data_IF_842840942662
#
_entry.id   IF_842840942662
#
_cell.length_a   1.000
_cell.length_b   1.000
_cell.length_c   1.000
_cell.angle_alpha   90.00
_cell.angle_beta   90.00
_cell.angle_gamma   90.00
#
_symmetry.space_group_name_H-M   'P 1'
#
loop_
_entity.id
_entity.type
_entity.pdbx_description
1 polymer ?
#
# COMPACT_ATOMS: atom_id res chain seq x y z
N UNK A 1 -18.90 10.60 -12.35
CA UNK A 1 -18.10 9.62 -13.58
C UNK A 1 -17.83 8.37 -13.54
N UNK A 2 -18.45 7.52 -14.69
CA UNK A 2 -17.99 6.22 -15.01
C UNK A 2 -16.81 5.61 -14.99
N UNK A 3 -16.10 4.91 -14.09
CA UNK A 3 -14.87 4.44 -13.72
C UNK A 3 -14.79 3.66 -15.25
N UNK A 4 -13.39 2.88 -16.09
CA UNK A 4 -14.13 2.03 -17.17
C UNK A 4 -13.08 0.91 -16.42
N UNK A 5 -13.61 -0.37 -16.61
CA UNK A 5 -12.92 -1.66 -16.46
C UNK A 5 -11.12 -1.62 -15.48
N UNK A 6 -10.57 -0.97 -16.91
CA UNK A 6 -9.23 -0.58 -16.80
C UNK A 6 -8.76 0.07 -16.16
N UNK A 7 -9.70 1.02 -15.62
CA UNK A 7 -9.20 2.34 -14.78
C UNK A 7 -9.32 1.88 -13.49
N UNK A 8 -10.18 0.90 -13.22
CA UNK A 8 -10.68 0.60 -12.40
C UNK A 8 -9.36 -0.60 -11.66
N UNK A 9 -8.93 -1.05 -12.46
CA UNK A 9 -8.07 -1.92 -12.31
C UNK A 9 -6.52 -1.54 -12.28
N UNK A 10 -6.40 -0.56 -12.82
CA UNK A 10 -5.13 0.25 -12.79
C UNK A 10 -4.60 0.74 -11.46
N UNK A 11 -6.09 1.36 -10.57
CA UNK A 11 -5.76 1.57 -8.69
C UNK A 11 -5.98 0.14 -8.10
N UNK A 12 -5.53 -1.12 -8.40
CA UNK A 12 -5.38 -1.75 -7.97
C UNK A 12 -3.72 -2.59 -7.32
N UNK A 13 -3.66 -2.43 -6.48
CA UNK A 13 -2.14 -3.16 -6.00
C UNK A 13 -2.61 -4.66 -5.54
N UNK A 14 -2.57 -5.50 -6.23
CA UNK A 14 -3.18 -7.18 -5.70
C UNK A 14 -1.67 -7.36 -4.87
N UNK A 15 -2.33 -8.18 -3.22
CA UNK A 15 -1.05 -8.51 -2.30
C UNK A 15 -1.06 -10.09 -1.75
N UNK A 16 -0.23 -10.51 -1.45
CA UNK A 16 -0.22 -12.29 -0.78
C UNK A 16 0.83 -11.88 -0.06
N UNK A 17 0.43 -10.93 0.76
CA UNK A 17 0.90 -10.37 2.45
C UNK A 17 0.90 -10.63 3.75
N UNK A 18 0.01 -12.07 3.55
CA UNK A 18 -0.51 -12.66 4.93
C UNK A 18 0.72 -13.76 5.39
N UNK A 19 1.14 -14.15 6.50
CA UNK A 19 1.75 -14.53 7.55
C UNK A 19 2.07 -16.10 6.36
N UNK A 20 0.65 -16.54 6.39
CA UNK A 20 0.38 -18.19 5.53
C UNK A 20 0.39 -17.62 4.24
N UNK A 21 0.50 -16.31 3.45
CA UNK A 21 0.68 -16.48 1.98
C UNK A 21 1.70 -17.33 1.41
N UNK A 22 1.29 -18.08 0.34
CA UNK A 22 2.32 -19.30 0.06
C UNK A 22 2.85 -18.61 -1.22
N UNK A 23 3.61 -19.33 -1.96
CA UNK A 23 4.37 -19.25 -3.53
C UNK A 23 3.14 -19.31 -4.40
N UNK A 24 1.82 -20.07 -4.32
CA UNK A 24 0.70 -20.52 -5.14
C UNK A 24 -0.13 -19.06 -4.93
N UNK A 25 -0.56 -18.50 -4.19
CA UNK A 25 -1.08 -17.57 -3.58
C UNK A 25 -0.13 -16.36 -4.91
N UNK A 26 0.65 -15.99 -4.74
CA UNK A 26 1.77 -14.94 -4.64
C UNK A 26 1.40 -15.62 -6.41
N UNK A 27 1.69 -16.62 -7.57
CA UNK A 27 1.44 -17.12 -8.65
C UNK A 27 0.18 -16.45 -9.02
N UNK A 28 -1.25 -17.05 -8.30
CA UNK A 28 -2.32 -16.76 -8.45
C UNK A 28 -2.59 -15.10 -8.45
N UNK A 29 -1.52 -14.36 -7.53
CA UNK A 29 -1.68 -12.80 -7.75
C UNK A 29 -0.96 -12.05 -9.01
N UNK A 30 -0.12 -12.53 -9.31
CA UNK A 30 0.69 -12.68 -10.80
C UNK A 30 -0.48 -12.69 -12.05
N UNK A 31 -1.34 -13.91 -12.07
CA UNK A 31 -2.26 -14.49 -12.71
C UNK A 31 -2.78 -13.20 -12.96
N UNK A 32 -3.64 -13.10 -11.85
CA UNK A 32 -4.87 -12.34 -12.06
C UNK A 32 -4.64 -10.71 -12.20
N UNK A 33 -3.22 -9.91 -11.85
CA UNK A 33 -2.56 -9.16 -12.32
C UNK A 33 -2.00 -8.58 -13.70
N UNK A 34 -1.82 -9.52 -14.41
CA UNK A 34 -2.02 -10.28 -16.02
C UNK A 34 -3.29 -10.29 -16.93
N UNK A 35 -4.19 -10.64 -16.18
CA UNK A 35 -5.63 -11.00 -16.65
C UNK A 35 -5.76 -9.97 -16.39
N UNK A 36 -6.42 -9.11 -15.04
CA UNK A 36 -7.34 -7.99 -15.07
C UNK A 36 -6.41 -6.74 -15.25
N UNK A 37 -5.31 -6.40 -15.72
CA UNK A 37 -4.47 -5.61 -15.73
C UNK A 37 -4.49 -4.55 -14.08
N UNK A 38 -3.83 -5.66 -13.81
CA UNK A 38 -3.57 -4.39 -11.86
C UNK A 38 -2.44 -3.80 -12.15
N UNK A 39 -2.32 -2.81 -11.24
CA UNK A 39 -1.08 -2.03 -11.67
C UNK A 39 0.18 -3.00 -11.29
N UNK A 40 0.07 -3.04 -9.77
CA UNK A 40 1.02 -4.09 -9.11
C UNK A 40 0.73 -5.40 -8.20
N UNK A 41 1.71 -5.79 -8.02
CA UNK A 41 1.74 -7.32 -7.62
C UNK A 41 2.67 -6.71 -5.85
N UNK A 42 1.74 -6.99 -5.35
CA UNK A 42 2.74 -6.91 -3.55
C UNK A 42 3.02 -8.25 -2.72
N UNK A 43 4.07 -8.74 -2.64
CA UNK A 43 4.39 -9.70 -2.10
C UNK A 43 5.12 -9.86 -0.65
N UNK A 44 5.12 -10.40 -0.47
CA UNK A 44 5.97 -10.69 1.35
C UNK A 44 7.61 -10.56 0.48
N UNK A 45 8.63 -9.89 1.47
CA UNK A 45 9.88 -9.51 0.86
C UNK A 45 10.07 -11.38 0.62
N UNK A 46 10.59 -12.22 1.36
CA UNK A 46 11.43 -13.34 1.04
C UNK A 46 10.55 -14.21 -0.32
N UNK A 47 9.22 -13.18 -1.11
CA UNK A 47 8.51 -13.76 -1.95
C UNK A 47 9.29 -12.73 -3.65
N UNK A 48 9.74 -11.07 -3.12
CA UNK A 48 10.05 -10.59 -4.00
C UNK A 48 10.92 -11.29 -4.96
N UNK A 49 11.86 -11.82 -4.79
CA UNK A 49 12.68 -12.70 -6.16
C UNK A 49 12.11 -13.48 -6.73
N UNK A 50 11.51 -14.47 -6.26
CA UNK A 50 10.19 -15.34 -7.02
C UNK A 50 9.59 -14.53 -8.07
N UNK A 51 8.65 -13.44 -7.45
CA UNK A 51 7.71 -12.59 -7.86
C UNK A 51 8.14 -12.27 -9.05
N UNK A 52 9.75 -11.50 -8.96
CA UNK A 52 10.56 -10.92 -10.34
C UNK A 52 10.59 -11.91 -11.27
N UNK A 53 11.10 -13.01 -10.79
CA UNK A 53 10.94 -14.73 -12.16
C UNK A 53 9.91 -14.63 -12.66
N UNK A 54 8.67 -14.76 -12.01
CA UNK A 54 7.08 -14.85 -12.76
C UNK A 54 6.95 -13.42 -13.79
N UNK A 55 7.15 -12.23 -13.30
CA UNK A 55 7.38 -10.95 -14.01
C UNK A 55 8.04 -11.02 -15.00
N UNK A 56 9.17 -11.50 -15.19
CA UNK A 56 10.11 -11.57 -15.82
C UNK A 56 9.69 -10.89 -17.01
N UNK A 57 8.88 -11.73 -17.99
CA UNK A 57 8.17 -11.56 -19.44
C UNK A 57 7.19 -10.41 -19.91
N UNK A 58 6.83 -9.76 -18.05
CA UNK A 58 5.54 -8.83 -18.31
C UNK A 58 5.79 -7.92 -18.21
N UNK A 59 5.14 -6.82 -19.45
CA UNK A 59 5.39 -5.35 -18.94
C UNK A 59 3.93 -4.59 -18.26
N UNK A 60 4.29 -3.65 -17.79
CA UNK A 60 3.81 -2.74 -17.08
C UNK A 60 2.43 -2.99 -15.87
N UNK A 61 2.97 -4.52 -15.02
CA UNK A 61 2.94 -4.24 -13.69
C UNK A 61 4.25 -4.24 -12.80
N UNK A 62 4.04 -3.53 -11.89
CA UNK A 62 4.77 -2.93 -10.85
C UNK A 62 5.08 -4.00 -9.98
N UNK A 63 6.42 -4.72 -9.21
CA UNK A 63 6.55 -5.05 -8.47
C UNK A 63 6.81 -4.23 -7.15
N UNK A 64 6.04 -4.54 -6.26
CA UNK A 64 6.20 -4.44 -4.85
C UNK A 64 6.68 -4.28 -4.04
N UNK A 65 7.34 -4.00 -2.72
CA UNK A 65 8.11 -4.48 -2.31
C UNK A 65 7.38 -3.61 -0.30
N UNK A 66 7.40 -4.62 0.56
CA UNK A 66 7.16 -3.94 2.05
C UNK A 66 7.68 -4.04 2.99
N UNK A 67 8.18 -3.43 3.48
CA UNK A 67 9.21 -2.32 4.31
C UNK A 67 9.13 -2.42 5.97
N UNK A 68 9.37 -3.08 7.15
CA UNK A 68 9.51 -3.25 8.30
C UNK A 68 7.71 -3.68 8.13
N UNK A 69 7.48 -4.74 7.69
CA UNK A 69 6.41 -4.72 7.55
C UNK A 69 5.80 -6.60 8.56
N UNK A 70 4.44 -6.35 9.46
CA UNK A 70 3.48 -5.45 9.16
C UNK A 70 3.39 -4.46 10.43
N UNK A 71 4.67 -4.62 11.05
CA UNK A 71 4.42 -4.22 13.05
C UNK A 71 5.24 -2.83 12.36
N UNK A 72 6.11 -2.22 11.66
CA UNK A 72 6.61 -0.99 11.08
C UNK A 72 7.86 -1.13 12.99
N UNK A 73 8.25 -1.97 13.96
CA UNK A 73 8.76 -2.03 15.13
C UNK A 73 9.88 -2.32 14.72
N UNK A 74 10.86 -2.60 13.55
CA UNK A 74 11.93 -2.92 13.33
C UNK A 74 12.95 -1.35 13.60
N UNK A 75 14.37 -1.48 13.43
CA UNK A 75 15.35 -0.45 13.93
C UNK A 75 15.30 0.48 12.27
N UNK A 76 15.46 1.67 12.48
CA UNK A 76 16.08 2.37 11.23
C UNK A 76 17.08 1.74 10.04
N UNK A 77 17.99 1.07 10.28
CA UNK A 77 18.87 0.50 10.22
C UNK A 77 18.43 -0.38 9.09
N UNK A 78 17.64 -1.34 9.79
CA UNK A 78 16.67 -2.29 9.10
C UNK A 78 16.20 -2.62 8.40
N UNK A 79 14.94 -1.35 8.42
CA UNK A 79 14.39 -0.32 7.01
C UNK A 79 14.90 -0.41 6.27
N UNK A 80 16.24 0.17 6.16
CA UNK A 80 17.42 0.75 5.27
C UNK A 80 17.48 -0.65 4.20
N UNK A 81 18.25 -1.62 5.37
CA UNK A 81 18.86 -2.50 4.89
C UNK A 81 17.56 -3.14 3.46
N UNK A 82 16.80 -3.45 4.26
CA UNK A 82 15.75 -4.38 3.52
C UNK A 82 15.26 -3.54 2.20
N UNK A 83 15.28 -1.87 2.56
CA UNK A 83 14.37 -1.06 1.40
C UNK A 83 15.64 -1.43 0.03
N UNK A 84 17.14 -1.29 0.55
CA UNK A 84 17.88 -1.05 -0.78
C UNK A 84 17.99 -2.96 -1.60
N UNK A 85 18.04 -3.79 -0.24
CA UNK A 85 17.61 -5.28 -1.12
C UNK A 85 16.50 -5.05 -1.49
N UNK A 86 15.25 -4.92 -1.73
CA UNK A 86 14.37 -5.15 -2.54
C UNK A 86 14.75 -4.31 -3.54
N UNK A 87 14.94 -3.01 -3.28
CA UNK A 87 15.16 -1.89 -4.64
C UNK A 87 16.40 -3.03 -5.64
N UNK A 88 17.31 -3.79 -4.82
CA UNK A 88 18.30 -4.50 -5.89
C UNK A 88 17.71 -5.65 -6.62
N UNK A 89 16.63 -6.22 -5.75
CA UNK A 89 15.77 -7.13 -6.58
C UNK A 89 14.82 -6.74 -7.79
N UNK A 90 14.48 -5.41 -7.64
CA UNK A 90 14.30 -5.03 -8.60
C UNK A 90 12.83 -4.33 -8.38
N UNK A 91 12.04 -4.16 -7.15
CA UNK A 91 10.70 -3.56 -6.58
C UNK A 91 11.23 -2.02 -7.21
N UNK A 92 9.91 -1.45 -7.63
CA UNK A 92 9.51 -0.77 -8.16
C UNK A 92 8.92 0.39 -7.57
N UNK A 93 8.27 -0.02 -6.68
CA UNK A 93 7.29 0.76 -5.69
C UNK A 93 7.81 0.28 -4.58
N UNK A 94 7.72 1.09 -3.04
CA UNK A 94 7.73 0.32 -1.81
C UNK A 94 7.07 0.83 -0.52
N UNK A 95 5.90 -0.10 -0.05
CA UNK A 95 5.12 0.09 0.86
C UNK A 95 6.12 -0.74 2.48
N UNK A 96 6.12 1.33 3.06
CA UNK A 96 7.27 0.85 4.65
C UNK A 96 5.96 1.32 5.85
N UNK A 97 6.16 0.66 6.77
CA UNK A 97 5.05 0.89 7.96
C UNK A 97 6.13 1.80 8.43
N UNK A 98 5.16 2.83 9.00
CA UNK A 98 6.17 4.29 10.27
C UNK A 98 6.30 3.18 11.79
N UNK A 99 7.40 3.57 12.23
CA UNK A 99 7.39 3.25 13.43
C UNK A 99 6.29 3.91 14.54
N UNK A 100 5.14 3.01 14.71
CA UNK A 100 3.62 3.05 15.44
C UNK A 100 4.03 3.56 16.98
N UNK A 101 4.65 2.56 17.08
CA UNK A 101 5.36 2.51 18.83
C UNK A 101 6.07 4.18 19.41
N UNK A 102 6.79 4.18 18.20
CA UNK A 102 7.71 6.10 18.68
C UNK A 102 6.50 7.00 18.25
N UNK A 103 5.61 6.78 17.20
CA UNK A 103 4.72 7.88 16.93
C UNK A 103 3.81 7.89 18.02
N UNK A 104 2.92 6.75 19.11
CA UNK A 104 2.14 7.00 19.63
C UNK A 104 2.82 7.17 21.22
N UNK A 105 4.40 7.15 21.22
CA UNK A 105 5.01 7.93 22.48
C UNK A 105 5.99 9.90 21.72
N UNK A 106 5.28 9.63 20.51
CA UNK A 106 5.81 11.41 20.71
C UNK A 106 6.99 11.69 20.54
N UNK A 107 7.72 10.42 19.93
CA UNK A 107 9.01 10.23 19.43
C UNK A 107 8.83 10.97 18.22
N UNK A 108 8.49 12.20 17.88
CA UNK A 108 8.49 12.75 16.55
C UNK A 108 9.48 12.85 15.66
N UNK A 109 10.41 13.23 15.98
CA UNK A 109 11.75 13.36 15.84
C UNK A 109 12.12 12.17 14.84
N UNK A 110 12.18 11.30 15.93
CA UNK A 110 12.85 9.50 15.71
C UNK A 110 11.38 9.11 14.64
N UNK A 111 10.36 9.42 14.32
CA UNK A 111 9.72 8.72 13.47
C UNK A 111 10.00 9.13 12.11
N UNK A 112 9.85 10.63 11.82
CA UNK A 112 10.54 11.98 10.94
C UNK A 112 12.16 11.03 10.23
N UNK A 113 12.80 10.59 11.24
CA UNK A 113 14.39 10.35 10.96
C UNK A 113 14.18 8.68 10.39
N UNK A 114 13.21 8.05 10.53
CA UNK A 114 12.70 6.42 10.12
C UNK A 114 12.38 6.83 9.11
N UNK A 115 11.72 7.81 8.58
CA UNK A 115 10.91 7.77 7.26
C UNK A 115 11.81 8.27 6.16
N UNK A 116 12.03 9.36 6.84
CA UNK A 116 13.34 9.81 5.72
C UNK A 116 14.85 9.25 5.47
N UNK A 117 14.77 8.12 6.16
CA UNK A 117 16.04 7.58 6.01
C UNK A 117 15.63 6.23 5.03
N UNK A 118 14.58 5.64 4.56
CA UNK A 118 14.08 4.83 3.81
C UNK A 118 13.57 5.47 2.04
N UNK A 119 12.91 6.58 2.75
CA UNK A 119 12.83 7.86 1.64
C UNK A 119 14.53 8.32 0.54
N UNK A 120 14.99 8.55 1.30
CA UNK A 120 16.57 9.05 0.64
C UNK A 120 17.01 8.29 -0.07
N UNK A 121 17.15 6.95 0.92
CA UNK A 121 17.50 5.49 -0.11
C UNK A 121 17.19 5.25 -0.98
N UNK A 122 15.12 5.48 -1.40
CA UNK A 122 14.83 4.98 -2.37
C UNK A 122 14.77 5.98 -3.97
N UNK A 123 15.25 6.69 -3.25
CA UNK A 123 15.64 7.48 -4.80
C UNK A 123 14.50 8.39 -5.14
N UNK A 124 14.39 7.95 -6.56
CA UNK A 124 13.10 8.25 -7.34
C UNK A 124 12.25 7.23 -7.42
N UNK A 125 12.42 6.11 -6.63
CA UNK A 125 11.32 4.92 -6.57
C UNK A 125 10.50 5.27 -5.45
N UNK A 126 9.15 5.40 -5.78
CA UNK A 126 7.83 5.79 -4.83
C UNK A 126 7.69 5.14 -3.66
N UNK A 127 7.85 5.92 -2.42
CA UNK A 127 7.87 4.91 -0.91
C UNK A 127 6.20 5.78 -0.48
N UNK A 128 5.38 4.40 0.14
CA UNK A 128 4.41 4.78 0.43
C UNK A 128 4.28 4.22 2.35
N UNK A 129 4.14 5.19 2.41
CA UNK A 129 4.22 5.00 4.45
C UNK A 129 3.11 4.48 4.78
N UNK A 130 2.86 3.12 5.62
CA UNK A 130 2.02 2.85 5.91
C UNK A 130 1.52 3.29 7.59
N UNK A 131 0.52 4.29 7.71
CA UNK A 131 0.31 4.56 9.19
C UNK A 131 -0.16 3.71 10.15
N UNK A 132 -0.68 2.76 9.66
CA UNK A 132 -2.02 1.71 10.38
C UNK A 132 -3.06 2.38 11.63
N UNK A 133 -3.81 3.43 10.49
CA UNK A 133 -4.95 4.01 11.36
C UNK A 133 -5.33 3.25 12.27
N UNK A 134 -5.77 2.53 11.94
CA UNK A 134 -6.94 1.23 13.04
C UNK A 134 -6.29 1.19 14.31
N UNK A 135 -4.56 1.20 14.57
CA UNK A 135 -3.98 1.62 16.01
C UNK A 135 -4.38 3.00 17.11
N UNK A 136 -4.10 3.91 15.69
CA UNK A 136 -4.13 5.85 16.01
C UNK A 136 -5.68 6.33 16.21
N UNK A 137 -5.12 6.77 17.24
CA UNK A 137 -6.27 8.25 17.21
C UNK A 137 -6.06 9.12 16.21
N UNK A 138 -7.07 10.18 15.70
CA UNK A 138 -7.70 11.51 15.12
C UNK A 138 -6.02 12.15 14.91
N UNK A 139 -6.02 12.25 16.16
CA UNK A 139 -4.50 13.57 16.33
C UNK A 139 -3.27 12.76 16.06
N UNK A 140 -3.00 11.63 16.09
CA UNK A 140 -1.87 10.61 15.90
C UNK A 140 -1.76 10.62 14.32
N UNK A 141 -2.87 10.36 13.76
CA UNK A 141 -3.10 9.97 12.23
C UNK A 141 -2.79 11.41 11.60
N UNK A 142 -3.61 12.68 11.98
CA UNK A 142 -2.96 14.19 11.35
C UNK A 142 -1.11 13.98 11.86
N UNK A 143 -0.92 13.90 12.74
CA UNK A 143 0.41 14.56 12.92
C UNK A 143 1.59 13.16 12.21
N UNK A 144 1.07 12.10 11.94
CA UNK A 144 1.80 11.00 11.08
C UNK A 144 1.22 11.38 9.50
N UNK A 145 0.51 11.72 8.91
CA UNK A 145 0.56 12.41 8.21
C UNK A 145 0.92 13.30 7.29
N UNK A 146 1.32 14.44 8.15
CA UNK A 146 2.03 15.65 8.04
C UNK A 146 4.01 15.24 7.71
N UNK A 147 4.14 14.42 9.13
CA UNK A 147 5.13 14.13 8.85
C UNK A 147 5.51 13.25 7.64
N UNK A 148 4.68 12.17 7.05
CA UNK A 148 5.01 11.04 6.20
C UNK A 148 5.27 13.04 4.72
N UNK A 149 4.21 13.58 4.67
CA UNK A 149 4.05 13.97 3.33
C UNK A 149 5.49 14.68 3.68
N UNK A 150 5.82 15.56 4.75
CA UNK A 150 6.91 16.44 5.05
C UNK A 150 8.57 15.65 4.82
N UNK A 151 8.77 14.11 4.83
CA UNK A 151 9.89 13.55 4.73
C UNK A 151 10.00 13.23 3.29
N UNK A 152 8.76 13.44 2.25
CA UNK A 152 8.83 13.47 0.70
C UNK A 152 8.26 11.47 0.34
N UNK A 153 7.57 11.16 0.80
CA UNK A 153 7.47 10.28 0.24
C UNK A 153 5.83 10.18 -0.54
N UNK A 154 5.82 9.18 -1.14
CA UNK A 154 4.71 9.58 -2.42
C UNK A 154 2.98 9.36 -2.08
N UNK A 155 3.33 8.27 -1.28
CA UNK A 155 2.05 8.21 -0.50
C UNK A 155 1.58 8.01 1.00
N UNK A 156 0.84 8.23 1.61
CA UNK A 156 0.18 7.82 2.35
C UNK A 156 -0.68 6.66 2.53
N UNK A 157 -0.18 5.58 3.02
CA UNK A 157 -1.06 4.55 2.88
C UNK A 157 -1.85 3.92 4.54
N UNK A 158 -3.35 3.70 4.51
CA UNK A 158 -3.92 3.97 5.71
C UNK A 158 -2.95 2.49 6.26
N UNK A 159 -3.46 1.13 5.51
CA UNK A 159 -3.31 0.38 6.67
C UNK A 159 -2.65 -0.93 6.24
N UNK A 160 -2.06 -1.75 7.09
CA UNK A 160 -1.20 -3.47 6.50
C UNK A 160 -2.58 -4.01 6.09
N UNK A 161 -3.68 -3.91 6.73
CA UNK A 161 -4.64 -5.16 6.67
C UNK A 161 -4.46 -6.24 7.70
N UNK A 162 -3.35 -6.07 8.14
CA UNK A 162 -3.46 -7.29 9.40
C UNK A 162 -3.84 -6.41 10.86
N UNK A 163 -4.54 -5.58 11.02
CA UNK A 163 -4.97 -4.95 12.73
C UNK A 163 -6.28 -4.53 11.98
N UNK A 164 -6.83 -3.43 12.41
CA UNK A 164 -8.44 -3.16 12.19
C UNK A 164 -8.55 -3.19 10.82
N UNK A 165 -10.11 -2.35 10.46
CA UNK A 165 -10.23 -1.85 8.99
C UNK A 165 -9.79 -0.11 8.98
N UNK A 166 -9.63 -0.02 7.83
CA UNK A 166 -9.64 1.66 7.32
C UNK A 166 -11.28 2.10 7.95
N UNK A 167 -11.32 3.14 8.14
CA UNK A 167 -12.90 3.63 8.02
C UNK A 167 -12.69 4.85 7.14
N UNK A 168 -13.86 5.00 6.60
CA UNK A 168 -13.52 7.00 5.99
C UNK A 168 -13.90 7.63 6.91
N UNK A 169 -13.89 7.87 8.18
CA UNK A 169 -13.44 9.03 8.86
C UNK A 169 -11.51 8.61 9.22
N UNK A 170 -11.01 7.38 8.78
CA UNK A 170 -9.99 7.57 9.16
C UNK A 170 -8.95 8.38 7.81
N UNK A 171 -9.87 7.66 6.25
CA UNK A 171 -9.75 9.04 5.36
C UNK A 171 -9.85 10.51 5.19
N UNK A 172 -10.48 10.49 5.91
CA UNK A 172 -11.06 12.03 6.02
C UNK A 172 -10.12 12.94 6.99
N UNK A 173 -9.65 12.38 8.16
CA UNK A 173 -8.50 12.66 8.64
C UNK A 173 -7.23 12.94 8.48
N UNK A 174 -6.64 11.79 7.32
CA UNK A 174 -6.25 12.06 6.65
C UNK A 174 -5.98 13.45 5.78
N UNK A 175 -7.40 13.64 4.66
CA UNK A 175 -7.24 14.62 3.83
C UNK A 175 -7.31 16.18 4.18
N UNK A 176 -8.03 16.32 5.95
CA UNK A 176 -7.98 17.58 6.39
C UNK A 176 -6.53 17.69 6.77
N UNK A 177 -6.06 16.85 7.24
CA UNK A 177 -4.24 17.12 7.69
C UNK A 177 -3.43 17.06 6.59
N UNK A 178 -3.27 16.76 4.95
CA UNK A 178 -2.27 17.20 4.03
C UNK A 178 -3.10 17.61 2.92
N UNK A 179 -4.36 17.69 2.73
CA UNK A 179 -5.17 17.96 1.29
C UNK A 179 -4.63 17.56 0.24
N UNK A 180 -4.14 17.74 -0.83
CA UNK A 180 -3.66 17.18 -1.76
C UNK A 180 -2.81 17.51 -2.39
N UNK A 181 -1.69 17.52 -1.19
CA UNK A 181 -0.28 17.45 -1.31
C UNK A 181 0.63 16.51 -1.67
N UNK A 182 -0.48 15.18 -1.00
CA UNK A 182 0.24 13.94 -0.88
C UNK A 182 -0.91 12.83 -1.63
N UNK A 183 -0.42 11.61 -2.63
CA UNK A 183 -1.30 10.60 -2.36
C UNK A 183 -2.11 9.30 -1.34
N UNK A 184 -3.42 9.51 -1.81
CA UNK A 184 -3.39 8.66 -0.70
C UNK A 184 -3.61 6.82 -1.09
N UNK A 185 -3.02 5.88 -0.72
CA UNK A 185 -3.39 4.06 -0.55
C UNK A 185 -4.43 3.70 0.25
N UNK A 186 -5.62 3.49 0.48
CA UNK A 186 -6.28 2.71 0.99
C UNK A 186 -6.19 0.80 0.80
N UNK A 187 -5.79 0.74 2.18
CA UNK A 187 -5.65 -0.58 2.49
C UNK A 187 -6.47 -0.75 4.01
N UNK A 188 -7.11 -2.92 3.80
CA UNK A 188 -7.62 -2.81 4.97
C UNK A 188 -8.99 -2.40 4.95
N UNK A 189 -9.71 -3.23 4.73
CA UNK A 189 -11.55 -2.34 4.69
C UNK A 189 -12.13 -2.59 3.91
N UNK A 190 -11.34 -2.59 2.38
CA UNK A 190 -11.88 -3.02 1.19
C UNK A 190 -12.45 -3.54 0.59
N UNK A 191 -13.62 -4.10 0.75
CA UNK A 191 -14.09 -5.88 0.16
C UNK A 191 -15.04 -5.82 -0.72
N UNK A 192 -15.35 -4.59 -1.59
CA UNK A 192 -16.70 -4.68 -2.70
C UNK A 192 -16.50 -3.29 -3.49
N UNK A 193 -17.09 -3.63 -4.35
CA UNK A 193 -16.79 -2.19 -5.25
C UNK A 193 -17.60 -1.30 -5.03
N UNK A 194 -18.76 -1.51 -4.44
CA UNK A 194 -19.28 0.02 -3.80
C UNK A 194 -18.29 0.48 -2.87
N UNK A 195 -17.49 -0.20 -1.81
CA UNK A 195 -16.83 0.87 -1.13
C UNK A 195 -15.83 1.13 -1.70
N UNK A 196 -15.42 0.95 -2.36
CA UNK A 196 -13.84 1.25 -3.67
C UNK A 196 -14.62 2.47 -4.19
N UNK A 197 -15.73 2.62 -5.07
CA UNK A 197 -15.77 3.83 -5.81
C UNK A 197 -16.14 4.71 -4.49
N UNK A 198 -16.86 4.38 -3.05
CA UNK A 198 -17.17 5.85 -2.26
C UNK A 198 -15.98 5.92 -1.62
N UNK A 199 -14.50 5.07 -1.35
CA UNK A 199 -13.58 5.73 -1.18
C UNK A 199 -12.79 6.83 -2.15
N UNK A 200 -13.09 6.18 -3.57
CA UNK A 200 -12.52 6.89 -4.84
C UNK A 200 -13.21 8.36 -4.81
N UNK A 201 -14.25 8.74 -4.92
CA UNK A 201 -14.91 9.50 -4.65
C UNK A 201 -14.29 10.75 -3.54
N UNK A 202 -13.48 10.14 -2.44
CA UNK A 202 -12.84 11.05 -1.62
C UNK A 202 -11.63 11.44 -2.27
N UNK A 203 -11.31 11.34 -3.19
CA UNK A 203 -9.60 11.45 -3.81
C UNK A 203 -8.77 10.70 -3.50
N UNK A 204 -9.16 9.14 -3.19
CA UNK A 204 -8.30 8.00 -3.36
C UNK A 204 -7.28 7.86 -4.84
N UNK A 205 -6.69 7.72 -4.80
CA UNK A 205 -5.98 6.92 -5.95
C UNK A 205 -5.41 5.62 -6.50
N UNK A 206 -5.10 5.28 -5.16
CA UNK A 206 -4.53 3.16 -5.20
C UNK A 206 -5.51 2.47 -4.05
N UNK A 207 -5.65 1.46 -3.93
CA UNK A 207 -5.88 0.39 -3.42
C UNK A 207 -5.17 -1.19 -2.96
N UNK A 208 -4.64 -1.41 -2.21
CA UNK A 208 -4.11 -2.36 -1.79
C UNK A 208 -5.31 -3.47 -1.76
N UNK A 209 -5.62 -4.61 -2.28
CA UNK A 209 -6.61 -5.86 -2.17
C UNK A 209 -5.46 -6.83 -1.94
N UNK A 210 -6.25 -7.84 -1.21
CA UNK A 210 -5.67 -9.21 -1.33
C UNK A 210 -6.18 -9.96 -2.36
N UNK A 211 -5.58 -11.42 -2.73
CA UNK A 211 -6.10 -11.87 -4.10
C UNK A 211 -7.49 -12.12 -4.23
N UNK A 212 -8.13 -12.38 -3.22
CA UNK A 212 -10.12 -12.91 -3.36
C UNK A 212 -10.16 -11.77 -3.72
N UNK A 213 -10.45 -10.61 -2.98
CA UNK A 213 -10.86 -9.26 -2.79
C UNK A 213 -11.00 -8.75 -4.07
N UNK A 214 -9.40 -8.62 -4.40
CA UNK A 214 -9.31 -8.00 -5.79
C UNK A 214 -10.06 -8.94 -6.77
N UNK A 215 -10.33 -9.80 -6.85
CA UNK A 215 -10.72 -11.06 -8.01
C UNK A 215 -12.58 -10.65 -7.49
N UNK A 216 -13.21 -10.44 -6.08
CA UNK A 216 -14.51 -10.28 -6.17
C UNK A 216 -14.70 -8.80 -6.67
N UNK A 217 -13.93 -7.89 -6.46
CA UNK A 217 -14.35 -6.31 -6.86
C UNK A 217 -14.52 -6.47 -8.47
N UNK A 218 -13.49 -7.26 -9.38
CA UNK A 218 -13.31 -7.33 -10.84
C UNK A 218 -14.83 -8.25 -11.60
N UNK A 219 -14.93 -8.86 -10.62
CA UNK A 219 -16.41 -9.90 -10.45
C UNK A 219 -17.96 -9.32 -10.35
N UNK A 220 -17.81 -8.03 -9.70
CA UNK A 220 -18.97 -7.50 -9.45
C UNK A 220 -19.05 -5.74 -9.95
N UNK A 221 -18.02 -5.43 -10.54
CA UNK A 221 -18.03 -4.95 -11.84
C UNK A 221 -18.35 -5.27 -13.23
N UNK A 222 -18.02 -6.42 -13.41
CA UNK A 222 -18.77 -7.20 -14.82
C UNK A 222 -19.92 -7.54 -14.69
N UNK A 223 -20.50 -7.22 -13.40
CA UNK A 223 -21.85 -8.22 -13.17
C UNK A 223 -22.98 -6.77 -13.28
N UNK A 224 -22.14 -5.40 -12.76
CA UNK A 224 -23.24 -3.98 -13.29
C UNK A 224 -23.24 -3.66 -14.34
N UNK A 225 -22.31 -4.06 -15.27
CA UNK A 225 -22.50 -3.82 -16.72
C UNK A 225 -23.42 -5.09 -17.72
N UNK A 226 -23.86 -5.96 -16.93
CA UNK A 226 -24.82 -6.49 -17.70
C UNK A 226 -26.77 -6.14 -17.24
N UNK A 227 -26.41 -5.24 -16.19
CA UNK A 227 -27.63 -4.92 -15.81
C UNK A 227 -27.75 -3.32 -16.49
#
# INVERSE_FOLDING_TARGET
MFLTKLALAQMIDISAVKADSTAKEVESCVNAAMEHKFIAVFPLPTFAMYTKNLLKEQKGIILGGTVGFPSGSTTTNTKVFEAKELIGIGCQELDMVINIAKLKSKMLDEVSTDVSAVTKIAGDIPVKVILEVSLLSDEEIATGSRIIRDCGAKFIKTGTGWSGATTLEHIRVIKNSVGNSIDIKVAGGVRNLESLLKIHEMGVSRFGLGYKAAIDVMAEYDRTKVE
#
